data_IF_426605350190
#
_entry.id   IF_426605350190
#
_cell.length_a   1.000
_cell.length_b   1.000
_cell.length_c   1.000
_cell.angle_alpha   90.00
_cell.angle_beta   90.00
_cell.angle_gamma   90.00
#
_symmetry.space_group_name_H-M   'P 1'
#
loop_
_entity.id
_entity.type
_entity.pdbx_description
1 polymer ?
#
# COMPACT_ATOMS: atom_id res chain seq x y z
N UNK A 1 -7.11 20.98 4.10
CA UNK A 1 -6.71 19.42 4.68
C UNK A 1 -6.04 18.71 4.08
N UNK A 2 -4.55 18.12 4.63
CA UNK A 2 -4.02 17.39 3.78
C UNK A 2 -4.72 15.77 4.16
N UNK A 3 -4.20 15.23 2.80
CA UNK A 3 -4.50 13.74 2.92
C UNK A 3 -3.25 13.36 3.11
N UNK A 4 -1.90 13.29 2.46
CA UNK A 4 -0.73 12.22 3.24
C UNK A 4 0.11 13.13 4.03
N UNK A 5 1.09 11.94 4.60
CA UNK A 5 1.85 12.47 6.23
C UNK A 5 2.60 13.73 5.31
N UNK A 6 2.94 13.70 4.38
CA UNK A 6 4.05 14.48 3.32
C UNK A 6 3.17 15.81 3.25
N UNK A 7 2.19 15.89 2.72
CA UNK A 7 1.98 17.16 2.68
C UNK A 7 1.31 17.54 4.27
N UNK A 8 1.27 17.43 5.01
CA UNK A 8 0.93 17.92 6.12
C UNK A 8 2.31 18.17 6.88
N UNK A 9 3.31 17.58 6.65
CA UNK A 9 4.47 17.57 7.39
C UNK A 9 5.27 19.14 6.34
N UNK A 10 5.03 18.61 5.02
CA UNK A 10 5.21 19.96 4.33
C UNK A 10 4.31 21.15 4.43
N UNK A 11 3.49 21.50 4.69
CA UNK A 11 3.24 22.62 5.55
C UNK A 11 3.35 22.78 6.92
N UNK A 12 3.46 21.95 7.58
CA UNK A 12 4.49 22.43 8.73
C UNK A 12 5.55 22.89 8.72
N UNK A 13 6.39 22.61 7.88
CA UNK A 13 7.51 23.04 7.30
C UNK A 13 7.47 24.03 6.58
N UNK A 14 7.05 24.73 6.08
CA UNK A 14 6.50 26.30 5.47
C UNK A 14 6.15 27.11 6.43
N UNK A 15 4.87 26.87 7.09
CA UNK A 15 4.42 27.38 8.32
C UNK A 15 5.78 27.74 9.58
N UNK A 16 6.83 26.95 9.59
CA UNK A 16 7.80 26.85 10.33
C UNK A 16 8.84 27.81 10.30
N UNK A 17 9.28 27.87 8.63
CA UNK A 17 10.48 28.14 8.31
C UNK A 17 11.77 26.75 8.31
N UNK A 18 11.07 26.06 8.91
CA UNK A 18 12.03 25.06 8.97
C UNK A 18 12.04 23.82 7.54
N UNK A 19 12.95 23.33 7.54
CA UNK A 19 13.42 21.92 6.34
C UNK A 19 12.32 21.20 6.39
N UNK A 20 11.65 20.60 5.28
CA UNK A 20 11.02 19.34 5.22
C UNK A 20 12.09 18.52 6.47
N UNK A 21 13.35 18.15 5.78
CA UNK A 21 13.97 17.08 6.29
C UNK A 21 14.39 17.46 8.01
N UNK A 22 14.22 18.11 8.34
CA UNK A 22 14.22 18.81 9.97
C UNK A 22 12.82 18.57 10.80
N UNK A 23 12.34 18.75 10.10
CA UNK A 23 10.74 18.89 10.47
C UNK A 23 10.30 16.88 10.57
N UNK A 24 10.14 15.90 9.13
CA UNK A 24 10.16 14.84 9.27
C UNK A 24 10.83 14.06 9.92
N UNK A 25 12.46 13.92 10.65
CA UNK A 25 13.27 13.78 11.08
C UNK A 25 12.65 13.66 12.65
N UNK A 26 12.19 14.40 12.76
CA UNK A 26 11.31 14.87 14.79
C UNK A 26 10.30 14.26 14.84
N UNK A 27 9.26 14.10 13.46
CA UNK A 27 8.05 13.39 13.73
C UNK A 27 8.63 11.98 13.85
N UNK A 28 9.65 11.50 13.21
CA UNK A 28 9.94 9.85 13.53
C UNK A 28 10.14 10.07 14.37
N UNK A 29 11.22 10.72 15.18
CA UNK A 29 11.87 10.28 16.37
C UNK A 29 10.64 10.43 17.71
N UNK A 30 9.45 11.23 17.55
CA UNK A 30 8.54 11.36 18.64
C UNK A 30 7.11 9.76 18.12
N UNK A 31 7.33 9.62 17.07
CA UNK A 31 6.69 8.48 16.13
C UNK A 31 7.27 7.12 16.73
N UNK A 32 8.46 7.06 17.20
CA UNK A 32 9.20 5.75 17.63
C UNK A 32 9.26 6.03 18.91
N UNK A 33 9.06 6.72 20.00
CA UNK A 33 8.86 7.27 21.61
C UNK A 33 7.47 6.85 21.31
N UNK A 34 6.21 6.01 20.40
CA UNK A 34 5.13 5.79 20.64
C UNK A 34 4.42 7.21 20.68
N UNK A 35 4.79 8.30 20.12
CA UNK A 35 3.72 9.53 19.88
C UNK A 35 2.67 9.10 18.64
N UNK A 36 1.40 9.54 18.95
CA UNK A 36 0.63 9.50 16.93
C UNK A 36 1.39 10.42 15.61
N UNK A 37 1.14 9.93 15.14
CA UNK A 37 1.21 10.85 13.78
C UNK A 37 0.85 12.89 13.81
N UNK A 38 0.10 12.62 13.96
CA UNK A 38 -1.22 13.83 14.29
C UNK A 38 -0.39 14.71 15.39
N UNK A 39 -0.21 13.84 16.91
CA UNK A 39 0.08 14.15 17.92
C UNK A 39 1.57 14.92 17.55
N UNK A 40 2.26 14.34 17.12
CA UNK A 40 3.98 14.74 16.71
C UNK A 40 3.50 15.76 16.03
N UNK A 41 2.83 15.94 15.26
CA UNK A 41 2.83 17.58 14.49
C UNK A 41 2.07 18.33 15.14
N UNK A 42 1.09 18.13 16.28
CA UNK A 42 0.79 19.33 16.67
C UNK A 42 1.78 19.56 18.20
N UNK A 43 2.76 18.35 18.63
CA UNK A 43 3.14 19.49 19.45
C UNK A 43 4.71 20.14 18.78
N UNK A 44 5.41 19.82 17.68
CA UNK A 44 6.01 20.66 17.05
C UNK A 44 5.30 22.18 16.65
N UNK A 45 4.13 22.03 16.15
CA UNK A 45 3.78 23.67 15.86
C UNK A 45 3.86 23.89 16.95
N UNK A 46 2.80 23.57 18.05
CA UNK A 46 2.62 24.15 19.64
C UNK A 46 4.57 24.99 20.05
N UNK A 47 5.10 24.05 19.72
CA UNK A 47 6.51 24.51 20.11
C UNK A 47 7.23 25.82 19.29
N UNK A 48 6.53 25.89 17.88
CA UNK A 48 6.62 27.24 17.19
C UNK A 48 5.79 28.28 17.52
N UNK A 49 4.64 27.92 18.88
CA UNK A 49 3.75 28.88 18.65
C UNK A 49 2.81 29.13 17.69
N UNK A 50 2.62 28.35 16.58
CA UNK A 50 1.36 27.85 15.87
C UNK A 50 0.27 27.28 16.61
N UNK A 51 -1.06 27.79 15.62
CA UNK A 51 -2.12 27.10 16.09
C UNK A 51 -2.12 25.80 15.10
N UNK A 52 -1.88 24.66 16.46
CA UNK A 52 -1.63 23.38 16.15
C UNK A 52 -3.30 22.82 15.73
N UNK A 53 -4.42 23.16 15.78
CA UNK A 53 -5.55 22.84 15.34
C UNK A 53 -5.64 22.88 14.04
N UNK A 54 -4.74 23.44 13.38
CA UNK A 54 -4.61 23.32 11.60
C UNK A 54 -3.94 22.44 11.13
N UNK A 55 -3.30 21.30 11.68
CA UNK A 55 -2.56 19.91 11.61
C UNK A 55 -3.75 18.97 11.43
N UNK A 56 -4.31 18.97 10.80
CA UNK A 56 -5.58 17.84 9.85
C UNK A 56 -5.40 16.98 9.27
N UNK A 57 -5.56 15.52 9.23
CA UNK A 57 -5.53 14.52 8.05
C UNK A 57 -6.80 14.07 8.76
N UNK A 58 -7.40 13.57 7.55
CA UNK A 58 -8.84 12.80 7.27
C UNK A 58 -8.56 11.74 6.52
N UNK A 59 -9.10 10.56 7.75
CA UNK A 59 -8.70 9.30 7.11
C UNK A 59 -9.52 8.38 6.40
N UNK A 60 -10.84 9.02 6.20
CA UNK A 60 -11.88 8.76 5.51
C UNK A 60 -11.48 9.38 4.37
N UNK A 61 -11.28 10.16 3.88
CA UNK A 61 -10.06 10.77 2.44
C UNK A 61 -9.58 10.17 1.94
N UNK A 62 -8.61 9.29 2.28
CA UNK A 62 -7.87 8.66 1.86
C UNK A 62 -8.53 7.64 1.24
N UNK A 63 -9.09 6.95 2.36
CA UNK A 63 -10.28 5.80 1.74
C UNK A 63 -10.79 6.10 0.38
N UNK A 64 -11.56 7.13 0.58
CA UNK A 64 -11.87 7.81 -0.67
C UNK A 64 -11.47 8.27 -2.25
N UNK A 65 -10.24 8.38 -1.65
CA UNK A 65 -9.03 9.08 -2.52
C UNK A 65 -8.14 7.75 -3.25
N UNK A 66 -8.27 6.96 -2.72
CA UNK A 66 -7.35 5.33 -2.87
C UNK A 66 -8.31 4.75 -3.82
N UNK A 67 -9.90 4.50 -3.26
CA UNK A 67 -11.08 3.86 -3.83
C UNK A 67 -11.52 4.47 -5.44
N UNK A 68 -11.14 5.90 -5.38
CA UNK A 68 -11.11 6.54 -6.74
C UNK A 68 -10.01 5.88 -7.88
N UNK A 69 -9.12 5.67 -7.20
CA UNK A 69 -7.84 5.50 -8.18
C UNK A 69 -8.10 3.98 -8.39
N UNK A 70 -8.19 3.26 -7.19
CA UNK A 70 -8.46 1.52 -7.91
C UNK A 70 -9.64 1.49 -8.52
N UNK A 71 -10.64 2.26 -8.75
CA UNK A 71 -11.85 1.66 -9.59
C UNK A 71 -11.85 2.73 -10.96
N UNK A 72 -11.23 3.53 -10.70
CA UNK A 72 -10.05 3.93 -12.55
C UNK A 72 -10.35 2.91 -13.63
N UNK A 73 -9.17 2.32 -13.34
CA UNK A 73 -9.40 1.19 -14.18
C UNK A 73 -8.69 -0.54 -13.83
N UNK A 74 -9.49 -1.28 -14.13
CA UNK A 74 -9.02 -2.66 -13.53
C UNK A 74 -7.62 -3.07 -13.54
N UNK A 75 -6.42 -3.15 -14.93
CA UNK A 75 -5.78 -3.27 -15.24
C UNK A 75 -4.70 -2.43 -14.71
N UNK A 76 -4.76 -0.91 -14.59
CA UNK A 76 -4.01 -0.59 -13.42
C UNK A 76 -4.03 -0.53 -12.26
N UNK A 77 -5.24 -1.32 -11.29
CA UNK A 77 -5.11 -2.08 -10.34
C UNK A 77 -4.45 -3.02 -9.93
N UNK A 78 -4.60 -3.80 -11.38
CA UNK A 78 -3.39 -4.71 -11.13
C UNK A 78 -2.43 -4.60 -11.22
N UNK A 79 -2.05 -3.88 -12.01
CA UNK A 79 -0.36 -3.00 -11.94
C UNK A 79 0.32 -2.98 -10.66
N UNK A 80 -0.74 -1.64 -10.09
CA UNK A 80 -0.60 -1.44 -8.85
C UNK A 80 -0.39 -2.37 -7.91
N UNK A 81 -1.03 -3.05 -8.00
CA UNK A 81 -0.88 -4.90 -6.83
C UNK A 81 0.11 -5.43 -6.95
N UNK A 82 0.41 -5.80 -8.31
CA UNK A 82 1.71 -6.19 -8.34
C UNK A 82 2.85 -5.63 -8.19
N UNK A 83 3.02 -4.35 -8.55
CA UNK A 83 4.28 -3.77 -7.93
C UNK A 83 4.39 -3.54 -6.73
N UNK A 84 3.42 -3.25 -5.82
CA UNK A 84 3.06 -3.22 -3.95
C UNK A 84 3.45 -4.51 -3.59
N UNK A 85 2.76 -5.84 -4.34
CA UNK A 85 3.13 -6.99 -3.88
C UNK A 85 4.55 -7.20 -3.93
N UNK A 86 5.65 -6.94 -5.33
CA UNK A 86 6.85 -6.91 -5.07
C UNK A 86 7.45 -6.52 -4.38
N UNK A 87 7.40 -5.21 -3.54
CA UNK A 87 7.88 -4.26 -2.85
C UNK A 87 7.88 -4.17 -1.38
N UNK A 88 6.69 -5.29 -1.42
CA UNK A 88 6.79 -5.87 0.21
C UNK A 88 8.03 -6.57 0.37
N UNK A 89 8.17 -7.82 -0.44
CA UNK A 89 9.58 -8.68 -0.81
C UNK A 89 10.98 -8.21 -0.35
N UNK A 90 10.48 -6.40 -1.40
CA UNK A 90 12.23 -6.15 -1.34
C UNK A 90 12.67 -5.87 -0.41
N UNK A 91 14.27 -5.76 -0.14
CA UNK A 91 14.97 -5.03 1.37
C UNK A 91 15.31 -3.88 0.46
N UNK A 92 15.57 -3.18 1.61
CA UNK A 92 15.72 -1.56 1.73
C UNK A 92 15.72 -1.16 1.72
N UNK A 93 15.61 -0.33 0.97
CA UNK A 93 14.35 1.37 0.69
C UNK A 93 13.48 1.05 0.12
N UNK A 94 14.21 0.11 -0.75
CA UNK A 94 12.53 -0.17 -1.84
C UNK A 94 11.57 -0.78 -1.45
N UNK A 95 11.45 -1.20 0.35
CA UNK A 95 10.80 -2.36 0.69
C UNK A 95 9.48 -1.13 1.03
N UNK A 96 8.27 -1.21 0.34
CA UNK A 96 6.77 -0.96 0.78
C UNK A 96 6.16 -1.65 2.43
N UNK A 97 6.20 -0.88 3.41
CA UNK A 97 5.84 -0.92 4.84
C UNK A 97 4.38 -2.27 4.60
N UNK A 98 5.26 -3.22 5.65
CA UNK A 98 3.99 -4.38 5.23
C UNK A 98 2.54 -4.47 5.84
N UNK A 99 2.97 -3.24 6.95
CA UNK A 99 0.84 -2.49 7.61
C UNK A 99 0.67 -1.70 6.67
N UNK A 100 1.36 -1.19 5.77
CA UNK A 100 1.08 -0.03 4.72
C UNK A 100 0.34 -0.99 3.19
N UNK A 101 0.94 -2.19 3.11
CA UNK A 101 0.49 -3.12 2.47
C UNK A 101 -0.40 -4.33 2.70
N UNK A 102 -1.05 -4.36 3.97
CA UNK A 102 -2.32 -4.55 4.87
C UNK A 102 -3.35 -3.75 4.46
N UNK A 103 -3.18 -2.73 4.94
CA UNK A 103 -4.42 -1.52 4.29
C UNK A 103 -4.76 -1.98 2.94
N UNK A 104 -3.46 -1.71 1.92
CA UNK A 104 -4.30 -1.60 0.54
C UNK A 104 -5.16 -2.98 0.46
N UNK A 105 -4.62 -4.37 1.07
CA UNK A 105 -5.39 -5.23 0.66
C UNK A 105 -6.62 -5.30 1.02
N UNK A 106 -7.32 -4.47 2.67
CA UNK A 106 -8.02 -4.37 2.92
C UNK A 106 -9.10 -3.71 2.14
N UNK A 107 -8.56 -2.49 1.50
CA UNK A 107 -9.10 -1.84 0.58
C UNK A 107 -9.16 -2.69 -0.34
N UNK A 108 -8.64 -3.59 -1.62
CA UNK A 108 -9.09 -4.23 -2.16
C UNK A 108 -10.16 -4.63 -1.89
N UNK A 109 -10.67 -5.27 -0.57
CA UNK A 109 -11.99 -6.88 -0.28
C UNK A 109 -12.80 -5.87 0.18
N UNK A 110 -13.06 -4.13 -0.04
CA UNK A 110 -13.99 -4.26 0.07
C UNK A 110 -14.20 -3.17 -1.03
N UNK A 111 -13.33 -2.85 -2.11
CA UNK A 111 -14.15 -2.18 -3.20
C UNK A 111 -15.01 -3.03 -3.93
N UNK A 112 -16.43 -2.87 -4.64
CA UNK A 112 -16.71 -3.45 -5.82
C UNK A 112 -15.84 -3.16 -7.15
N UNK A 113 -15.83 -4.78 -7.81
CA UNK A 113 -15.31 -4.70 -9.09
C UNK A 113 -15.20 -3.70 -9.90
N UNK A 114 -13.88 -3.50 -10.20
CA UNK A 114 -13.78 -2.11 -11.08
C UNK A 114 -14.53 -2.50 -12.94
N UNK A 115 -15.09 -1.76 -13.73
CA UNK A 115 -15.31 -1.96 -14.88
C UNK A 115 -14.10 -2.14 -15.40
N UNK A 116 -14.58 -3.44 -16.57
CA UNK A 116 -13.41 -3.96 -17.55
C UNK A 116 -13.52 -3.18 -18.94
N UNK A 117 -13.17 -1.74 -18.45
CA UNK A 117 -13.30 -0.70 -19.48
C UNK A 117 -11.60 -1.29 -19.63
N UNK A 118 -11.49 -1.03 -21.17
CA UNK A 118 -9.68 -1.26 -21.32
C UNK A 118 -9.08 0.43 -21.52
N UNK A 119 -8.98 1.06 -21.19
CA UNK A 119 -8.21 2.46 -21.49
C UNK A 119 -6.76 2.20 -21.64
N UNK A 120 -6.57 2.66 -22.75
CA UNK A 120 -4.73 2.04 -23.01
C UNK A 120 -4.08 3.81 -22.24
N UNK A 121 -3.93 3.08 -20.98
CA UNK A 121 -3.36 4.04 -20.16
C UNK A 121 -1.62 3.97 -20.86
N UNK A 122 -0.45 4.80 -19.81
CA UNK A 122 0.55 4.98 -20.45
C UNK A 122 1.62 4.60 -19.11
N UNK A 123 2.79 4.29 -19.47
CA UNK A 123 3.70 3.60 -17.73
C UNK A 123 2.93 4.87 -17.17
N UNK A 124 3.55 6.17 -17.34
CA UNK A 124 4.37 7.17 -16.34
C UNK A 124 2.62 7.70 -15.56
N UNK A 125 1.75 7.40 -15.74
CA UNK A 125 0.70 7.62 -15.58
C UNK A 125 0.22 6.74 -14.29
N UNK A 126 1.10 5.00 -14.41
CA UNK A 126 0.69 4.07 -13.26
C UNK A 126 1.45 4.21 -12.41
N UNK A 127 2.74 4.57 -12.84
CA UNK A 127 3.94 4.80 -12.00
C UNK A 127 3.59 6.62 -10.66
N UNK A 128 2.85 7.25 -11.63
CA UNK A 128 2.33 7.93 -10.76
C UNK A 128 1.39 7.89 -9.76
N UNK A 129 -0.05 6.81 -9.75
CA UNK A 129 -1.12 6.47 -9.33
C UNK A 129 -0.02 5.39 -8.44
N UNK A 130 0.55 4.55 -8.45
CA UNK A 130 1.25 3.61 -7.78
C UNK A 130 1.63 4.59 -6.22
N UNK A 131 2.63 5.60 -6.70
CA UNK A 131 3.50 6.44 -6.03
C UNK A 131 2.27 6.89 -5.25
N UNK A 132 1.35 7.66 -5.12
CA UNK A 132 0.05 7.86 -4.54
C UNK A 132 -0.64 7.11 -3.39
N UNK A 133 -0.64 6.05 -4.24
CA UNK A 133 -0.91 4.85 -3.39
C UNK A 133 -0.70 4.53 -2.12
N UNK A 134 1.20 4.44 -2.67
CA UNK A 134 1.93 4.14 -1.20
C UNK A 134 2.04 5.67 -0.67
N UNK A 135 1.80 6.53 -0.79
CA UNK A 135 1.63 7.75 -0.11
C UNK A 135 0.18 7.88 0.93
N UNK A 136 -0.56 7.33 -0.05
CA UNK A 136 -2.13 7.12 0.46
C UNK A 136 -2.04 6.17 1.81
N UNK A 137 -1.73 4.95 1.77
CA UNK A 137 -1.71 3.90 2.50
C UNK A 137 -0.93 3.69 4.10
N UNK A 138 0.41 4.45 3.34
CA UNK A 138 1.63 4.58 4.10
C UNK A 138 1.05 5.68 5.42
N UNK A 139 0.35 7.03 4.99
CA UNK A 139 -0.57 7.76 5.65
C UNK A 139 -1.82 7.21 6.60
N UNK A 140 -2.25 6.59 5.97
CA UNK A 140 -3.59 5.78 6.71
C UNK A 140 -3.30 4.84 7.94
N UNK A 141 -2.41 4.13 7.72
CA UNK A 141 -2.06 2.96 8.69
C UNK A 141 -1.13 4.05 9.45
N UNK A 142 -0.54 5.13 9.36
CA UNK A 142 -0.21 6.09 10.49
C UNK A 142 -1.02 6.73 11.19
N UNK A 143 -2.42 6.58 10.76
CA UNK A 143 -3.33 7.63 11.47
C UNK A 143 -4.26 6.46 12.05
N UNK A 144 -4.06 5.35 11.57
CA UNK A 144 -5.57 4.09 12.22
C UNK A 144 -4.85 3.37 13.10
N UNK A 145 -3.54 3.15 13.31
CA UNK A 145 -2.82 2.54 14.42
C UNK A 145 -2.18 3.44 15.12
N UNK A 146 -1.81 2.72 16.62
CA UNK A 146 -0.93 3.43 17.77
C UNK A 146 0.70 2.17 17.45
N UNK A 147 1.35 3.38 17.11
CA UNK A 147 2.80 3.09 17.11
C UNK A 147 4.10 2.69 18.71
N UNK A 148 5.17 2.31 18.42
CA UNK A 148 6.07 2.29 19.66
C UNK A 148 7.45 2.05 18.25
N UNK A 149 8.44 1.78 19.42
CA UNK A 149 9.63 1.28 18.74
C UNK A 149 9.74 0.25 18.46
N UNK A 150 8.93 -0.97 18.68
CA UNK A 150 8.57 -2.65 18.22
C UNK A 150 7.27 -2.26 17.34
N UNK A 151 6.99 -1.30 16.39
CA UNK A 151 6.30 -0.94 15.43
C UNK A 151 4.27 -0.90 16.19
N UNK A 152 3.88 -1.47 15.31
CA UNK A 152 2.05 -1.60 15.43
C UNK A 152 1.69 -2.39 17.01
N UNK A 153 1.47 -1.60 17.96
CA UNK A 153 1.01 -1.84 19.06
C UNK A 153 -0.65 -2.16 19.35
N UNK A 154 -1.50 -1.46 18.36
CA UNK A 154 -2.56 -1.27 18.63
C UNK A 154 -3.48 -0.08 17.72
N UNK A 155 -4.81 -0.18 17.43
CA UNK A 155 -5.53 0.38 16.95
C UNK A 155 -5.75 1.82 17.92
N UNK A 156 -5.26 3.04 16.76
CA UNK A 156 -5.56 4.65 17.88
C UNK A 156 -6.87 4.53 17.87
N UNK A 157 -6.97 5.61 18.92
CA UNK A 157 -7.90 5.95 19.83
C UNK A 157 -8.56 6.73 18.89
N UNK A 158 -7.98 7.55 18.20
CA UNK A 158 -8.51 8.45 17.51
C UNK A 158 -9.01 7.90 16.03
N UNK A 159 -9.31 6.40 15.79
CA UNK A 159 -9.53 6.13 14.36
C UNK A 159 -11.11 5.60 14.47
N UNK A 160 -11.71 6.74 13.26
CA UNK A 160 -12.70 6.46 13.09
C UNK A 160 -13.73 5.14 13.24
N UNK A 161 -14.88 5.03 13.87
CA UNK A 161 -15.89 3.96 13.61
C UNK A 161 -15.72 2.97 12.82
N UNK A 162 -16.37 3.86 11.65
CA UNK A 162 -15.99 3.41 10.02
C UNK A 162 -14.65 2.97 9.22
N UNK A 163 -13.68 3.23 9.90
CA UNK A 163 -12.47 2.47 10.08
C UNK A 163 -11.55 1.40 10.50
N UNK A 164 -12.36 1.28 11.82
CA UNK A 164 -11.90 0.35 12.82
C UNK A 164 -11.86 -1.08 12.65
N UNK A 165 -12.68 -1.33 11.55
CA UNK A 165 -12.81 -2.73 11.55
C UNK A 165 -11.08 -2.87 10.34
N UNK A 166 -11.23 -2.34 9.50
CA UNK A 166 -10.02 -2.29 8.48
C UNK A 166 -8.68 -1.81 9.63
N UNK A 167 -8.84 -1.23 10.68
CA UNK A 167 -7.40 -0.96 11.19
C UNK A 167 -6.97 -2.25 12.66
N UNK A 168 -8.29 -3.19 12.67
CA UNK A 168 -8.21 -4.24 13.20
C UNK A 168 -7.47 -5.01 12.64
N UNK A 169 -7.81 -5.20 11.66
CA UNK A 169 -7.52 -6.06 10.60
C UNK A 169 -5.99 -6.33 9.77
N UNK A 170 -5.68 -4.68 9.76
CA UNK A 170 -4.43 -4.34 10.31
C UNK A 170 -3.11 -4.50 10.82
N UNK A 171 -3.68 -4.53 12.42
CA UNK A 171 -3.31 -4.43 13.55
C UNK A 171 -2.68 -5.94 13.58
N UNK A 172 -3.75 -7.14 13.54
CA UNK A 172 -3.97 -8.58 13.57
C UNK A 172 -2.80 -8.99 12.68
N UNK A 173 -2.94 -8.69 11.66
CA UNK A 173 -1.92 -9.04 10.07
C UNK A 173 -0.73 -8.52 10.83
N UNK A 174 -0.26 -7.86 11.15
CA UNK A 174 1.12 -6.81 11.75
C UNK A 174 1.45 -7.68 12.73
N UNK A 175 0.70 -8.09 13.78
CA UNK A 175 1.06 -9.13 14.95
C UNK A 175 1.20 -10.15 14.54
N UNK A 176 0.39 -11.03 13.65
CA UNK A 176 0.60 -12.08 12.82
C UNK A 176 2.60 -12.58 12.17
N UNK A 177 2.75 -11.24 11.18
CA UNK A 177 3.84 -11.01 10.57
C UNK A 177 5.12 -10.74 11.89
N UNK A 178 4.99 -10.36 12.85
CA UNK A 178 5.68 -9.78 13.96
C UNK A 178 5.80 -11.25 14.34
N UNK A 179 5.39 -12.08 14.14
CA UNK A 179 5.28 -13.55 15.06
C UNK A 179 5.96 -14.36 13.79
N UNK A 180 6.10 -13.73 12.99
CA UNK A 180 7.02 -14.46 11.94
C UNK A 180 5.87 -15.27 10.99
N UNK A 181 5.05 -15.05 11.14
CA UNK A 181 3.79 -15.93 10.25
C UNK A 181 2.87 -14.62 9.56
N UNK A 182 2.25 -15.32 8.43
CA UNK A 182 1.86 -15.01 7.29
C UNK A 182 0.45 -15.95 7.07
N UNK A 183 -0.33 -14.78 6.18
CA UNK A 183 -1.73 -15.31 5.69
C UNK A 183 -1.70 -14.79 4.66
N UNK A 184 -1.17 -16.34 3.43
CA UNK A 184 -1.22 -16.34 2.15
C UNK A 184 -2.52 -16.00 1.53
N UNK A 185 -1.76 -14.74 0.55
CA UNK A 185 -2.83 -14.27 -0.49
C UNK A 185 -3.74 -14.71 -1.06
N UNK A 186 -3.80 -15.88 -1.26
CA UNK A 186 -4.23 -16.85 -2.29
C UNK A 186 -5.31 -17.75 -1.56
N UNK A 187 -5.02 -18.51 -0.26
CA UNK A 187 -6.05 -19.11 0.40
C UNK A 187 -6.38 -19.19 1.55
N UNK A 188 -5.23 -17.67 2.07
CA UNK A 188 -5.97 -16.93 3.23
C UNK A 188 -5.20 -17.97 4.91
N UNK A 189 -4.67 -19.21 3.96
CA UNK A 189 -4.15 -20.25 5.15
C UNK A 189 -3.10 -18.97 5.82
N UNK A 190 -2.95 -19.12 7.36
CA UNK A 190 -2.07 -19.02 7.37
C UNK A 190 -0.76 -19.94 7.50
N UNK A 191 0.13 -19.31 7.51
CA UNK A 191 2.10 -20.22 7.44
C UNK A 191 2.95 -19.60 7.88
N UNK A 192 4.43 -20.37 7.73
CA UNK A 192 5.80 -19.46 8.46
C UNK A 192 5.56 -18.37 7.35
N UNK A 193 6.15 -16.86 7.73
CA UNK A 193 6.76 -16.16 7.04
C UNK A 193 7.90 -16.66 5.95
N UNK A 194 8.77 -17.52 6.86
CA UNK A 194 9.75 -18.31 5.70
C UNK A 194 9.86 -19.52 5.15
N UNK A 195 8.37 -20.25 5.06
CA UNK A 195 7.64 -20.69 4.16
C UNK A 195 7.42 -20.03 2.29
N UNK A 196 7.07 -18.74 2.51
CA UNK A 196 6.39 -17.96 2.09
C UNK A 196 7.24 -17.54 0.76
N UNK A 197 6.61 -17.14 -0.43
CA UNK A 197 7.17 -17.08 -1.62
C UNK A 197 6.09 -16.20 -2.64
N UNK A 198 6.32 -15.11 -2.84
CA UNK A 198 5.79 -14.04 -3.56
C UNK A 198 4.24 -13.73 -2.79
N UNK A 199 4.43 -13.85 -1.10
CA UNK A 199 3.27 -13.57 -0.56
C UNK A 199 2.21 -14.86 -0.46
N UNK A 200 2.90 -15.69 -1.19
CA UNK A 200 2.06 -16.99 -0.72
C UNK A 200 2.62 -18.34 -0.40
N UNK A 201 1.93 -18.90 0.10
CA UNK A 201 2.13 -20.43 1.03
C UNK A 201 2.94 -21.36 -0.36
N UNK A 202 4.07 -22.08 -0.22
CA UNK A 202 4.51 -23.26 -0.79
C UNK A 202 3.46 -23.80 -2.04
N UNK A 203 2.16 -23.89 -1.50
CA UNK A 203 1.36 -24.78 -2.10
C UNK A 203 0.56 -23.82 -3.64
N UNK A 204 0.43 -22.73 -3.19
CA UNK A 204 -0.31 -21.82 -4.11
C UNK A 204 0.78 -21.80 -4.68
N UNK A 205 2.34 -21.09 -4.40
CA UNK A 205 2.87 -20.60 -5.19
C UNK A 205 3.58 -21.97 -6.55
N UNK A 206 3.89 -23.23 -6.03
CA UNK A 206 3.74 -24.28 -6.86
C UNK A 206 2.81 -24.16 -7.86
N UNK A 207 0.96 -23.99 -7.24
CA UNK A 207 0.14 -24.30 -8.70
C UNK A 207 -0.17 -23.40 -9.21
N UNK A 208 0.82 -21.74 -9.20
CA UNK A 208 0.64 -20.95 -9.84
C UNK A 208 2.05 -21.15 -10.82
N UNK A 209 2.75 -22.07 -10.48
CA UNK A 209 4.00 -21.82 -11.12
C UNK A 209 4.10 -23.43 -11.59
N UNK A 210 3.41 -23.97 -11.72
CA UNK A 210 3.15 -25.39 -12.38
C UNK A 210 2.25 -25.41 -13.60
N UNK A 211 1.55 -24.47 -13.74
CA UNK A 211 0.09 -23.77 -14.77
C UNK A 211 0.82 -22.97 -16.23
N UNK A 212 1.89 -22.77 -15.88
CA UNK A 212 2.49 -22.13 -17.67
C UNK A 212 4.26 -22.57 -17.70
N UNK A 213 3.74 -23.37 -18.29
CA UNK A 213 5.23 -23.34 -19.83
C UNK A 213 4.94 -22.16 -20.49
N UNK A 214 5.67 -21.24 -20.82
CA UNK A 214 5.38 -20.03 -21.84
C UNK A 214 5.38 -20.71 -22.67
N UNK A 215 6.06 -21.92 -23.37
CA UNK A 215 5.69 -22.72 -24.09
C UNK A 215 4.23 -23.46 -25.01
N UNK A 216 3.22 -23.43 -23.53
CA UNK A 216 1.76 -24.02 -24.18
C UNK A 216 0.81 -23.15 -24.23
N UNK A 217 1.21 -21.79 -23.96
CA UNK A 217 0.16 -20.96 -24.19
C UNK A 217 0.60 -20.47 -25.57
N UNK A 218 1.50 -20.77 -25.93
CA UNK A 218 2.28 -20.25 -27.82
C UNK A 218 1.53 -21.34 -28.37
N UNK A 219 1.63 -22.36 -28.03
CA UNK A 219 0.81 -23.70 -29.23
C UNK A 219 -0.89 -23.46 -29.17
N UNK A 220 -1.48 -23.27 -28.01
CA UNK A 220 -3.13 -22.88 -27.76
C UNK A 220 -3.53 -21.75 -28.55
N UNK A 221 -2.82 -21.01 -29.07
CA UNK A 221 -3.43 -19.32 -29.46
C UNK A 221 -2.79 -19.68 -30.95
N UNK A 222 -3.06 -20.10 -31.81
CA UNK A 222 -3.27 -20.29 -33.46
C UNK A 222 -1.67 -20.47 -33.98
N UNK A 223 -1.56 -21.73 -34.30
CA UNK A 223 -1.39 -22.37 -35.15
C UNK A 223 -1.72 -21.69 -36.82
N UNK A 224 -1.33 -20.62 -36.67
CA UNK A 224 -1.76 -20.38 -38.70
C UNK A 224 -0.35 -21.03 -39.03
N UNK A 225 -0.84 -22.26 -40.30
CA UNK A 225 -0.57 -22.29 -40.84
C UNK A 225 0.04 -20.99 -41.91
N UNK A 226 1.12 -20.81 -41.85
CA UNK A 226 2.02 -19.89 -43.28
C UNK A 226 1.80 -20.85 -44.42
N UNK A 227 0.68 -20.91 -45.29
CA UNK A 227 0.58 -21.21 -46.28
C UNK A 227 1.55 -20.25 -47.24
N UNK A 228 2.99 -20.33 -47.36
CA UNK A 228 3.26 -19.25 -48.26
C UNK A 228 3.01 -19.04 -49.87
N UNK A 229 1.99 -17.92 -49.97
CA UNK A 229 2.12 -17.81 -51.41
C UNK A 229 3.10 -16.81 -52.01
N UNK A 230 3.74 -17.21 -53.02
CA UNK A 230 4.78 -16.83 -53.34
C UNK A 230 6.12 -17.30 -53.87
N UNK A 231 5.29 -18.29 -55.00
CA UNK A 231 6.34 -19.05 -56.37
C UNK A 231 5.30 -19.29 -57.23
N UNK A 232 5.25 -18.87 -58.37
CA UNK A 232 4.65 -19.04 -59.27
C UNK A 232 6.38 -18.54 -60.59
N UNK A 233 6.03 -19.57 -61.46
CA UNK A 233 7.07 -19.13 -63.01
C UNK A 233 8.20 -18.38 -62.75
#
# INVERSE_FOLDING_TARGET
MSLTARELLQKLATDTGLSYHSIARRVNRLMEKGTGLLESVQIIAKEQKLNSKKYKINPVKIVEEAEKILREDYTQTLMISAVLGQMVESKGNDRFPPPAFFAFIEMLSIISDARKDRKSETSIEIEERTTRIIELMTTLVSVLCEWSEQGIVGVSADCPDSLREMARAVFRKTKLLQGGLWTCISCGNIVELRETRALMCQECDKNVSSKISLEERFESMGGRNRTGYGRTG
#
